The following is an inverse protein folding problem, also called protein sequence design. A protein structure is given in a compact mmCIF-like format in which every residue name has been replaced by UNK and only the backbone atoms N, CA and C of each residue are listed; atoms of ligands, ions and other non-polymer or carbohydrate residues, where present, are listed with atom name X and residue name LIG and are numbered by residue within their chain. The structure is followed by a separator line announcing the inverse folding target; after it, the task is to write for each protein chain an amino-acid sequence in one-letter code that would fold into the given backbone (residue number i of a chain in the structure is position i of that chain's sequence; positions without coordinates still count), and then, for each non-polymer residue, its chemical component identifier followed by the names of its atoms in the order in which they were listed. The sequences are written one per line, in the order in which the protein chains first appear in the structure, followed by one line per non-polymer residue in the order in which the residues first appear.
data_IF_540461722537
#
_entry.id   IF_540461722537
#
_cell.length_a   1.000
_cell.length_b   1.000
_cell.length_c   1.000
_cell.angle_alpha   90.00
_cell.angle_beta   90.00
_cell.angle_gamma   90.00
#
_symmetry.space_group_name_H-M   'P 1'
#
loop_
_entity.id
_entity.type
_entity.pdbx_description
1 polymer ?
#
# COMPACT_ATOMS: atom_id res chain seq x y z
N UNK A 1 16.07 -10.05 -28.18
CA UNK A 1 16.51 -9.19 -27.60
C UNK A 1 17.85 -9.61 -26.53
N UNK A 2 18.81 -8.89 -26.56
CA UNK A 2 19.64 -9.47 -25.42
C UNK A 2 19.26 -9.65 -24.38
N UNK A 3 19.68 -11.12 -23.57
CA UNK A 3 19.46 -11.74 -22.57
C UNK A 3 19.83 -10.35 -21.36
N UNK A 4 21.10 -9.90 -21.61
CA UNK A 4 21.14 -8.69 -20.39
C UNK A 4 20.18 -7.58 -20.52
N UNK A 5 19.70 -6.86 -21.56
CA UNK A 5 18.57 -5.98 -21.69
C UNK A 5 17.42 -6.96 -21.17
N UNK A 6 17.11 -7.30 -21.13
CA UNK A 6 15.81 -8.47 -20.36
C UNK A 6 16.13 -8.70 -18.89
N UNK A 7 17.15 -8.90 -18.77
CA UNK A 7 17.73 -9.15 -16.92
C UNK A 7 17.48 -7.35 -16.60
N UNK A 8 17.98 -6.82 -16.88
CA UNK A 8 18.09 -5.41 -16.71
C UNK A 8 16.87 -4.66 -16.58
N UNK A 9 15.64 -4.81 -17.68
CA UNK A 9 14.44 -4.57 -17.10
C UNK A 9 14.25 -5.18 -16.35
N UNK A 10 13.82 -6.18 -16.15
CA UNK A 10 13.18 -7.02 -15.01
C UNK A 10 13.86 -6.32 -13.65
N UNK A 11 15.17 -6.00 -12.99
CA UNK A 11 15.78 -5.58 -12.60
C UNK A 11 15.29 -4.79 -12.29
N UNK A 12 15.40 -3.45 -12.81
CA UNK A 12 14.39 -1.82 -12.61
C UNK A 12 13.48 -1.72 -12.72
N UNK A 13 12.27 -3.14 -12.82
CA UNK A 13 10.90 -3.09 -12.35
C UNK A 13 10.58 -3.44 -11.52
N UNK A 14 11.75 -3.74 -10.44
CA UNK A 14 11.84 -4.27 -8.91
C UNK A 14 12.53 -3.02 -8.23
N UNK A 15 11.84 -2.04 -7.92
CA UNK A 15 12.78 -0.87 -6.92
C UNK A 15 12.00 -1.61 -5.49
N UNK A 16 12.43 -1.64 -4.69
CA UNK A 16 11.93 -2.02 -3.24
C UNK A 16 11.85 -0.82 -2.86
N UNK A 17 12.06 0.12 -3.04
CA UNK A 17 12.08 2.04 -2.18
C UNK A 17 10.35 2.60 -2.87
N UNK A 18 10.20 2.02 -4.13
CA UNK A 18 9.23 2.81 -4.53
C UNK A 18 8.13 1.94 -3.77
N UNK A 19 6.84 2.44 -3.76
CA UNK A 19 5.68 1.54 -3.24
C UNK A 19 4.69 1.54 -4.43
N UNK A 20 3.74 0.42 -4.43
CA UNK A 20 2.99 0.09 -5.38
C UNK A 20 1.76 1.12 -5.75
N UNK A 21 1.60 1.74 -6.82
CA UNK A 21 0.25 2.72 -7.20
C UNK A 21 -0.68 1.47 -6.65
N UNK A 22 -1.97 2.09 -5.93
CA UNK A 22 -3.38 1.19 -6.21
C UNK A 22 -3.48 0.54 -7.27
N UNK A 23 -4.19 -0.70 -7.26
CA UNK A 23 -5.05 -1.49 -8.79
C UNK A 23 -3.99 -2.13 -9.62
N UNK A 24 -2.70 -1.78 -9.31
CA UNK A 24 -1.47 -2.28 -10.07
C UNK A 24 -1.68 -3.89 -10.02
N UNK A 25 -1.49 -4.73 -11.20
CA UNK A 25 -1.70 -6.50 -11.07
C UNK A 25 -0.39 -7.04 -10.49
N UNK A 26 0.90 -6.41 -9.90
CA UNK A 26 1.85 -6.87 -9.63
C UNK A 26 1.95 -6.70 -7.75
N UNK A 27 0.42 -6.75 -7.22
CA UNK A 27 0.32 -6.12 -6.25
C UNK A 27 -0.15 -7.99 -5.28
N UNK A 28 0.50 -8.35 -4.35
CA UNK A 28 0.36 -9.39 -4.11
C UNK A 28 -0.48 -9.12 -2.62
N UNK A 29 -1.56 -9.73 -2.27
CA UNK A 29 -2.23 -9.22 -0.95
C UNK A 29 -1.51 -10.64 -0.15
N UNK A 30 -1.00 -10.42 0.82
CA UNK A 30 -0.04 -10.87 2.20
C UNK A 30 -1.05 -10.65 3.42
N UNK A 31 -2.44 -10.75 3.28
CA UNK A 31 -2.73 -10.15 4.53
C UNK A 31 -3.10 -11.43 5.81
N UNK A 32 -3.17 -12.63 4.98
CA UNK A 32 -2.71 -13.93 5.64
C UNK A 32 -1.44 -13.92 6.72
N UNK A 33 -0.95 -13.44 6.22
CA UNK A 33 0.56 -13.96 6.53
C UNK A 33 1.33 -12.47 7.49
N UNK A 34 0.41 -11.51 7.14
CA UNK A 34 0.21 -10.12 7.89
C UNK A 34 -0.24 -9.99 9.38
N UNK A 35 -1.13 -11.22 9.71
CA UNK A 35 -1.87 -11.11 10.81
C UNK A 35 -3.37 -10.77 10.55
N UNK A 36 -3.71 -10.86 9.65
CA UNK A 36 -5.22 -10.77 9.00
C UNK A 36 -5.58 -9.41 9.33
N UNK A 37 -4.41 -8.71 9.23
CA UNK A 37 -4.56 -7.41 9.14
C UNK A 37 -5.11 -6.16 7.70
N UNK A 38 -6.16 -5.65 7.57
CA UNK A 38 -6.07 -5.15 6.62
C UNK A 38 -6.88 -3.40 7.10
N UNK A 39 -5.74 -2.44 6.61
CA UNK A 39 -5.38 -1.05 6.67
C UNK A 39 -7.09 -0.02 6.20
N UNK A 40 -7.93 -1.00 5.84
CA UNK A 40 -9.31 -0.23 5.15
C UNK A 40 -10.31 -0.55 6.23
N UNK A 41 -10.05 -1.86 7.07
CA UNK A 41 -11.01 -1.85 8.12
C UNK A 41 -9.69 -1.27 9.47
N UNK A 42 -8.50 -1.18 9.79
CA UNK A 42 -8.35 -0.54 11.01
C UNK A 42 -8.48 0.95 10.84
N UNK A 43 -7.85 1.15 10.13
CA UNK A 43 -7.06 2.68 9.77
C UNK A 43 -8.42 3.51 8.98
N UNK A 44 -8.83 2.70 8.30
CA UNK A 44 -9.88 3.39 7.24
C UNK A 44 -10.78 3.54 8.21
N UNK A 45 -11.41 3.00 9.06
CA UNK A 45 -12.93 2.88 9.76
C UNK A 45 -12.44 3.93 10.93
N UNK A 46 -11.20 4.01 11.54
CA UNK A 46 -10.46 5.45 12.37
C UNK A 46 -10.85 6.27 12.21
N UNK A 47 -10.32 6.20 10.70
CA UNK A 47 -10.49 7.87 9.82
C UNK A 47 -12.24 7.88 9.71
N UNK A 48 -13.04 7.00 9.36
CA UNK A 48 -14.43 7.57 8.81
C UNK A 48 -15.36 7.73 10.11
N UNK A 49 -15.02 6.78 11.31
CA UNK A 49 -16.10 6.96 12.33
C UNK A 49 -15.39 8.39 13.27
N UNK A 50 -14.43 8.58 13.23
CA UNK A 50 -14.17 10.00 14.58
C UNK A 50 -14.38 11.41 13.59
N UNK A 51 -15.13 12.04 14.89
CA UNK A 51 -16.09 13.69 14.82
C UNK A 51 -14.71 14.13 15.18
N UNK A 52 -13.66 13.97 15.21
CA UNK A 52 -12.56 14.70 15.61
C UNK A 52 -10.87 14.32 14.96
N UNK A 53 -10.43 15.55 14.61
CA UNK A 53 -8.87 15.02 14.33
C UNK A 53 -7.85 14.02 14.73
N UNK A 54 -7.82 12.96 13.94
CA UNK A 54 -7.11 11.70 14.51
C UNK A 54 -5.71 12.01 14.33
N UNK A 55 -4.85 11.31 15.11
CA UNK A 55 -3.26 10.95 14.19
C UNK A 55 -2.98 9.64 14.73
N UNK A 56 -2.71 8.83 13.65
CA UNK A 56 -2.63 7.50 13.53
C UNK A 56 -1.15 6.95 13.14
N UNK A 57 -0.71 6.40 13.78
CA UNK A 57 0.49 5.99 13.70
C UNK A 57 0.61 4.16 12.70
N UNK A 58 1.18 4.00 12.07
CA UNK A 58 1.13 2.74 10.79
C UNK A 58 2.60 2.64 10.87
N UNK A 59 3.02 1.58 12.10
CA UNK A 59 4.23 1.62 11.62
C UNK A 59 4.63 -0.17 11.51
N UNK A 60 6.44 -0.33 11.59
CA UNK A 60 6.67 -1.43 11.19
C UNK A 60 8.15 -1.37 10.34
N UNK A 61 8.50 -2.97 10.44
CA UNK A 61 10.26 -2.83 9.53
C UNK A 61 10.30 -2.39 7.97
N UNK A 62 11.18 -1.78 7.89
CA UNK A 62 11.38 -0.84 6.35
C UNK A 62 11.14 -2.25 5.17
N UNK A 63 10.32 -1.94 4.29
CA UNK A 63 10.52 -3.05 3.19
C UNK A 63 8.87 -3.78 3.52
N UNK A 64 8.70 -3.48 4.81
CA UNK A 64 7.10 -4.45 5.31
C UNK A 64 5.68 -3.77 4.29
N UNK A 65 6.15 -3.30 3.46
CA UNK A 65 5.20 -2.66 2.58
C UNK A 65 3.95 -1.53 2.79
N UNK A 66 3.80 -0.62 4.20
CA UNK A 66 3.47 0.17 4.70
C UNK A 66 3.26 1.52 4.05
N UNK A 67 3.87 1.74 3.09
CA UNK A 67 3.70 2.91 2.23
C UNK A 67 2.80 2.48 1.04
N UNK A 68 3.10 0.90 0.45
CA UNK A 68 2.15 0.73 -0.63
C UNK A 68 0.49 0.40 0.19
N UNK A 69 0.19 -0.21 1.22
CA UNK A 69 -1.02 0.00 2.20
C UNK A 69 -1.44 1.18 2.22
N UNK A 70 -0.56 2.37 2.93
CA UNK A 70 -1.05 3.42 2.77
C UNK A 70 -1.86 4.31 1.14
N UNK A 71 -0.98 3.90 0.24
CA UNK A 71 -1.48 4.02 -0.98
C UNK A 71 -2.77 3.71 -1.68
N UNK A 72 -3.07 2.30 -1.07
CA UNK A 72 -4.58 1.75 -0.85
C UNK A 72 -5.34 2.15 -0.33
N UNK A 73 -5.52 2.78 0.65
CA UNK A 73 -6.41 3.23 1.81
C UNK A 73 -6.30 4.61 1.23
N UNK A 74 -5.71 5.60 0.87
CA UNK A 74 -5.95 6.82 0.14
C UNK A 74 -6.93 6.68 -1.03
N UNK A 75 -6.50 5.55 -1.85
CA UNK A 75 -7.49 5.25 -3.18
C UNK A 75 -9.03 4.98 -3.13
N UNK A 76 -9.15 4.19 -1.78
CA UNK A 76 -10.40 3.90 -1.12
C UNK A 76 -10.99 4.95 -0.77
N UNK A 77 -10.71 6.21 0.38
CA UNK A 77 -10.69 7.16 0.86
C UNK A 77 -11.61 8.10 -0.56
N UNK A 78 -10.74 8.15 -1.53
CA UNK A 78 -10.90 9.27 -2.32
C UNK A 78 -12.10 8.68 -3.49
N UNK A 79 -12.17 7.45 -3.69
CA UNK A 79 -13.40 6.64 -3.97
C UNK A 79 -14.60 6.63 -3.32
N UNK A 80 -14.63 7.03 -2.00
CA UNK A 80 -15.72 7.23 -1.22
C UNK A 80 -15.80 8.90 -1.34
N UNK A 81 -15.26 9.63 -1.96
CA UNK A 81 -15.51 11.28 -1.85
C UNK A 81 -14.67 11.93 -0.75
N UNK A 82 -13.94 11.32 -0.07
CA UNK A 82 -12.59 12.03 0.98
C UNK A 82 -11.79 12.75 0.29
N UNK A 83 -11.61 13.77 0.66
CA UNK A 83 -10.37 14.39 0.71
C UNK A 83 -9.00 14.59 1.13
N UNK A 84 -7.70 13.24 0.41
CA UNK A 84 -6.73 13.08 1.41
C UNK A 84 -5.34 13.37 0.75
#
# INVERSE_FOLDING_TARGET
MNDFQILKRIFNAFDPFRPLPPGVPTYVDCEEVRGDCDILIELGRSILLSDRVTCNLYAGHRGAGKSTELLRLKADLEEQKYYV
#
